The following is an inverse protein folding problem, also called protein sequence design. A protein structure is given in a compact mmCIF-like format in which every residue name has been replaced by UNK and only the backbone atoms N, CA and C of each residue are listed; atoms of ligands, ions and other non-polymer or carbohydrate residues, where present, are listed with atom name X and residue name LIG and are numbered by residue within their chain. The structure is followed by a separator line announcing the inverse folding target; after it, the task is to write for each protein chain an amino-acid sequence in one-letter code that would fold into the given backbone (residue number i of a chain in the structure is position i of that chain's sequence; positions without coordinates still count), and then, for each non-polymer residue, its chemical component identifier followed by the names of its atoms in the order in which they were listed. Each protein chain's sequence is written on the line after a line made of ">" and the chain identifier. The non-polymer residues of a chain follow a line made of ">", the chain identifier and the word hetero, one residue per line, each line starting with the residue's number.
data_IF_034708947327
#
_entry.id   IF_034708947327
#
_cell.length_a   1.000
_cell.length_b   1.000
_cell.length_c   1.000
_cell.angle_alpha   90.00
_cell.angle_beta   90.00
_cell.angle_gamma   90.00
#
_symmetry.space_group_name_H-M   'P 1'
#
loop_
_entity.id
_entity.type
_entity.pdbx_description
1 polymer ?
#
# COMPACT_ATOMS: atom_id res chain seq x y z
N UNK A 1 20.31 -14.31 -7.69
CA UNK A 1 19.65 -13.73 -6.62
C UNK A 1 18.93 -14.82 -6.39
N UNK A 2 17.50 -15.11 -6.93
CA UNK A 2 16.87 -15.60 -6.58
C UNK A 2 16.70 -17.24 -6.44
N UNK A 3 17.75 -17.87 -6.98
CA UNK A 3 18.22 -19.23 -6.49
C UNK A 3 18.74 -18.93 -5.00
N UNK A 4 19.17 -18.51 -4.16
CA UNK A 4 19.95 -18.42 -3.02
C UNK A 4 19.11 -18.33 -2.09
N UNK A 5 17.75 -18.24 -1.98
CA UNK A 5 16.55 -17.75 -0.94
C UNK A 5 15.94 -18.99 -1.66
N UNK A 6 14.88 -19.26 -0.24
CA UNK A 6 13.96 -20.26 -0.12
C UNK A 6 12.73 -19.46 -0.65
N UNK A 7 11.93 -18.39 -0.24
CA UNK A 7 11.18 -17.51 -0.87
C UNK A 7 11.69 -16.07 -1.00
N UNK A 8 11.17 -15.69 -1.70
CA UNK A 8 11.16 -14.24 -2.29
C UNK A 8 9.71 -13.03 -2.05
N UNK A 9 9.71 -12.16 -1.95
CA UNK A 9 8.33 -11.28 -1.72
C UNK A 9 8.90 -9.84 -2.39
N UNK A 10 7.53 -9.13 -3.26
CA UNK A 10 7.98 -7.90 -3.03
C UNK A 10 7.11 -6.96 -2.36
N UNK A 11 7.55 -5.81 -1.94
CA UNK A 11 6.90 -3.94 -1.78
C UNK A 11 7.15 -3.11 -2.59
N UNK A 12 6.77 -3.05 -3.57
CA UNK A 12 6.47 -2.07 -5.21
C UNK A 12 5.50 -1.20 -5.09
N UNK A 13 5.22 -0.36 -4.92
CA UNK A 13 4.28 0.60 -5.16
C UNK A 13 3.79 0.77 -6.97
N UNK A 14 3.17 0.12 -7.31
CA UNK A 14 2.03 0.19 -8.85
C UNK A 14 2.93 1.36 -9.66
N UNK A 15 3.11 2.39 -8.82
CA UNK A 15 2.86 4.02 -10.12
C UNK A 15 4.46 3.73 -10.24
N UNK A 16 5.07 3.71 -9.26
CA UNK A 16 6.57 3.70 -9.47
C UNK A 16 7.45 2.67 -10.20
N UNK A 17 7.02 1.49 -10.16
CA UNK A 17 7.31 0.38 -11.21
C UNK A 17 7.80 0.88 -12.80
N UNK A 18 9.03 0.78 -13.20
CA UNK A 18 9.45 0.57 -14.21
C UNK A 18 8.70 -0.71 -15.06
N UNK A 19 8.50 -0.25 -16.56
CA UNK A 19 8.09 -1.59 -16.92
C UNK A 19 7.25 -2.12 -16.65
N UNK A 20 5.77 -1.65 -16.75
CA UNK A 20 4.18 -2.25 -16.30
C UNK A 20 4.08 -2.74 -17.59
N UNK A 21 4.61 -2.35 -18.92
CA UNK A 21 4.38 -3.44 -20.25
C UNK A 21 2.97 -3.35 -20.72
N UNK A 22 1.95 -2.56 -20.25
CA UNK A 22 0.62 -1.80 -20.26
C UNK A 22 -0.25 -2.52 -19.58
N UNK A 23 0.62 -2.84 -18.17
CA UNK A 23 -0.49 -3.57 -17.07
C UNK A 23 -1.12 -2.23 -16.47
N UNK A 24 -2.56 -2.64 -15.83
CA UNK A 24 -3.24 -1.12 -15.66
C UNK A 24 -3.86 -1.22 -14.05
N UNK A 25 -3.25 -2.97 -13.54
CA UNK A 25 -3.42 -2.33 -12.05
C UNK A 25 -2.55 -3.87 -11.10
N UNK A 26 -2.60 -3.96 -10.15
CA UNK A 26 -1.49 -4.67 -8.93
C UNK A 26 -1.61 -6.27 -9.47
N UNK A 27 -2.69 -6.79 -9.95
CA UNK A 27 -2.99 -7.88 -10.32
C UNK A 27 -2.17 -8.47 -11.48
N UNK A 28 -2.37 -7.48 -12.87
CA UNK A 28 -1.96 -7.76 -14.09
C UNK A 28 -0.39 -7.87 -13.81
N UNK A 29 0.48 -6.97 -12.57
CA UNK A 29 1.44 -6.94 -12.47
C UNK A 29 2.71 -7.57 -11.60
N UNK A 30 1.31 -8.37 -10.68
CA UNK A 30 1.99 -9.67 -9.98
C UNK A 30 2.39 -11.03 -10.85
N UNK A 31 1.25 -11.10 -11.37
CA UNK A 31 1.15 -12.12 -12.84
C UNK A 31 2.04 -11.81 -14.00
N UNK A 32 2.30 -10.68 -14.37
CA UNK A 32 3.69 -10.45 -15.09
C UNK A 32 4.81 -10.43 -14.48
N UNK A 33 5.35 -10.11 -13.03
CA UNK A 33 6.61 -10.45 -12.74
C UNK A 33 6.24 -11.90 -12.36
N UNK A 34 5.72 -12.35 -12.17
CA UNK A 34 6.02 -13.82 -12.00
C UNK A 34 6.29 -15.02 -13.42
N UNK A 35 5.54 -14.32 -14.13
CA UNK A 35 5.77 -14.80 -15.43
C UNK A 35 7.16 -14.75 -16.25
N UNK A 36 7.50 -13.62 -15.93
CA UNK A 36 9.37 -13.38 -16.35
C UNK A 36 10.05 -14.03 -15.49
N UNK A 37 9.75 -14.69 -14.20
CA UNK A 37 10.88 -15.55 -13.73
C UNK A 37 10.62 -16.84 -14.27
N UNK A 38 12.09 -17.22 -14.05
CA UNK A 38 12.02 -19.27 -15.01
C UNK A 38 10.97 -19.73 -14.33
N UNK A 39 10.56 -20.75 -14.82
CA UNK A 39 9.76 -21.97 -14.36
C UNK A 39 9.68 -22.55 -13.07
N UNK A 40 11.25 -23.33 -13.22
CA UNK A 40 11.77 -23.59 -12.00
C UNK A 40 12.08 -22.80 -10.47
N UNK A 41 11.62 -21.40 -10.51
CA UNK A 41 11.91 -20.62 -9.49
C UNK A 41 10.35 -20.12 -8.96
N UNK A 42 9.61 -19.79 -10.63
CA UNK A 42 7.95 -19.34 -9.44
C UNK A 42 7.54 -19.52 -8.50
N UNK A 43 7.41 -21.11 -7.81
CA UNK A 43 7.22 -21.11 -6.75
C UNK A 43 8.06 -20.72 -5.11
N UNK A 44 9.18 -19.81 -5.60
CA UNK A 44 10.09 -19.39 -4.50
C UNK A 44 9.56 -17.72 -4.71
N UNK A 45 8.71 -17.45 -5.52
CA UNK A 45 8.49 -16.02 -5.69
C UNK A 45 6.64 -15.85 -5.32
N UNK A 46 6.79 -14.86 -4.30
CA UNK A 46 5.36 -14.66 -3.69
C UNK A 46 5.19 -12.73 -3.98
N UNK A 47 4.98 -12.43 -5.43
CA UNK A 47 4.56 -10.90 -5.65
C UNK A 47 3.52 -10.31 -4.73
N UNK A 48 4.36 -9.12 -4.92
CA UNK A 48 3.00 -8.12 -3.90
C UNK A 48 3.53 -6.62 -4.25
N UNK A 49 2.14 -5.99 -5.08
CA UNK A 49 2.49 -4.52 -5.47
C UNK A 49 1.83 -3.94 -4.91
N UNK A 50 1.90 -2.74 -4.07
CA UNK A 50 0.93 -2.10 -3.25
C UNK A 50 0.09 -0.85 -4.68
N UNK A 51 -0.61 -1.33 -4.37
CA UNK A 51 -1.99 -0.35 -5.76
C UNK A 51 -1.98 1.26 -5.24
N UNK A 52 -1.18 1.55 -5.89
CA UNK A 52 -1.20 3.32 -5.90
C UNK A 52 0.09 3.51 -5.26
N UNK A 53 0.23 4.29 -3.89
CA UNK A 53 1.38 4.29 -2.71
C UNK A 53 0.89 3.59 -1.37
N UNK A 54 2.22 3.85 -0.74
CA UNK A 54 2.29 3.37 0.79
C UNK A 54 1.36 3.94 1.56
N UNK A 55 1.77 4.96 1.43
CA UNK A 55 0.62 6.35 2.25
C UNK A 55 -1.07 5.68 2.15
N UNK A 56 -1.56 4.94 1.04
CA UNK A 56 -2.44 4.56 0.92
C UNK A 56 -3.17 3.61 2.31
N UNK A 57 -2.32 3.03 2.96
CA UNK A 57 -2.55 2.28 3.99
C UNK A 57 -2.59 2.84 5.84
N UNK A 58 -2.06 3.92 5.54
CA UNK A 58 -2.63 5.53 6.58
C UNK A 58 -3.89 5.47 6.75
N UNK A 59 -5.18 5.32 5.72
CA UNK A 59 -6.40 5.47 5.55
C UNK A 59 -7.17 4.35 5.99
N UNK A 60 -6.35 2.96 6.93
CA UNK A 60 -7.08 2.17 7.41
C UNK A 60 -7.06 3.16 8.63
N UNK A 61 -6.94 4.23 9.03
CA UNK A 61 -7.20 4.93 10.30
C UNK A 61 -6.76 6.57 9.99
N UNK A 62 -7.58 7.37 8.93
CA UNK A 62 -7.57 8.71 9.01
C UNK A 62 -7.15 9.81 10.30
N UNK A 63 -8.02 9.28 10.92
CA UNK A 63 -8.06 9.93 12.74
C UNK A 63 -6.62 10.56 12.90
N UNK A 64 -5.86 9.17 12.87
CA UNK A 64 -4.54 9.64 13.11
C UNK A 64 -3.35 9.98 12.26
N UNK A 65 -3.43 10.07 10.92
CA UNK A 65 -2.97 11.48 9.79
C UNK A 65 -3.12 12.38 10.58
N UNK A 66 -4.38 13.07 10.66
CA UNK A 66 -4.84 14.57 11.25
C UNK A 66 -4.10 14.57 12.75
N UNK A 67 -4.13 13.50 13.98
CA UNK A 67 -3.56 13.99 15.02
C UNK A 67 -1.94 13.91 15.22
N UNK A 68 -1.44 13.19 14.16
CA UNK A 68 0.14 12.48 14.03
C UNK A 68 0.77 14.01 13.30
N UNK A 69 0.37 14.69 12.23
CA UNK A 69 0.52 15.97 11.90
C UNK A 69 -0.01 17.54 11.87
N UNK A 70 -1.35 17.43 12.99
CA UNK A 70 -1.87 18.50 13.88
C UNK A 70 -2.87 19.45 12.76
N UNK A 71 -3.44 18.58 12.12
CA UNK A 71 -4.90 18.87 11.14
C UNK A 71 -6.33 18.58 11.31
N UNK A 72 -7.35 18.62 11.40
CA UNK A 72 -8.76 18.00 11.49
C UNK A 72 -8.92 17.30 10.73
N UNK A 73 -8.77 15.97 10.94
CA UNK A 73 -9.14 14.74 10.13
C UNK A 73 -10.58 14.49 9.78
N UNK A 74 -11.44 14.35 10.22
CA UNK A 74 -12.53 14.04 11.41
C UNK A 74 -13.68 14.19 10.01
N UNK A 75 -13.96 15.27 9.30
CA UNK A 75 -14.63 15.09 7.73
C UNK A 75 -13.88 14.89 6.39
N UNK A 76 -12.96 14.65 6.20
CA UNK A 76 -11.77 14.86 5.44
C UNK A 76 -11.68 13.33 5.11
N UNK A 77 -11.39 12.57 6.24
CA UNK A 77 -11.02 11.30 6.10
C UNK A 77 -12.22 10.76 5.99
N UNK A 78 -13.27 10.61 6.43
CA UNK A 78 -14.60 10.07 5.78
C UNK A 78 -15.03 9.86 4.59
N UNK A 79 -14.92 11.28 4.13
CA UNK A 79 -15.28 11.30 2.81
C UNK A 79 -14.50 11.26 2.01
N UNK A 80 -13.43 11.10 2.11
CA UNK A 80 -12.29 10.12 1.31
C UNK A 80 -12.35 8.80 1.54
N UNK A 81 -13.00 8.12 2.69
CA UNK A 81 -13.25 6.63 2.61
C UNK A 81 -14.54 6.40 1.57
N UNK A 82 -15.60 7.10 2.21
CA UNK A 82 -16.77 7.02 1.09
C UNK A 82 -16.61 6.89 -0.57
N UNK A 83 -15.41 7.62 -0.97
CA UNK A 83 -15.73 8.00 -2.25
C UNK A 83 -14.57 6.89 -2.79
N UNK A 84 -14.25 5.69 -1.90
CA UNK A 84 -13.17 5.06 -2.83
C UNK A 84 -14.22 3.35 -1.64
N UNK A 85 -15.32 3.61 -1.69
CA UNK A 85 -15.80 2.29 -1.17
C UNK A 85 -15.74 1.81 -0.08
N UNK A 86 -15.11 2.63 1.26
CA UNK A 86 -14.54 2.43 2.29
C UNK A 86 -13.37 1.42 2.04
N UNK A 87 -13.05 1.24 1.33
CA UNK A 87 -11.34 0.55 0.48
C UNK A 87 -10.25 1.72 0.33
N UNK A 88 -9.15 1.40 1.39
CA UNK A 88 -8.07 2.63 1.69
C UNK A 88 -7.06 1.33 0.18
N UNK A 89 -7.19 0.97 -0.58
CA UNK A 89 -6.44 0.57 -1.28
C UNK A 89 -7.05 1.00 -2.62
N UNK A 90 -8.19 1.36 -2.69
CA UNK A 90 -8.80 2.12 -3.89
C UNK A 90 -8.38 3.47 -3.79
N UNK A 91 -7.92 4.35 -2.65
CA UNK A 91 -7.55 5.50 -3.13
C UNK A 91 -6.50 6.00 -3.96
N UNK A 92 -6.59 6.52 -4.98
CA UNK A 92 -5.81 7.04 -6.11
C UNK A 92 -7.48 7.14 -7.47
N UNK A 93 -8.00 8.46 -7.30
CA UNK A 93 -8.35 8.62 -8.68
C UNK A 93 -8.07 9.34 -9.62
N UNK A 94 -6.51 9.92 -9.41
CA UNK A 94 -6.19 11.11 -10.42
C UNK A 94 -4.35 11.12 -9.76
N UNK A 95 -3.40 12.02 -10.23
CA UNK A 95 -2.39 12.56 -9.80
C UNK A 95 -2.67 13.18 -8.78
N UNK A 96 -3.71 14.88 -8.80
CA UNK A 96 -4.19 15.27 -7.96
C UNK A 96 -5.12 14.83 -6.75
N UNK A 97 -5.35 13.41 -7.09
CA UNK A 97 -5.58 12.62 -5.96
C UNK A 97 -5.29 11.45 -5.31
N UNK A 98 -3.88 11.07 -5.57
CA UNK A 98 -3.12 10.32 -4.84
C UNK A 98 -3.15 10.27 -2.86
N UNK A 99 -3.08 9.22 -2.47
CA UNK A 99 -2.74 9.53 -0.93
C UNK A 99 -1.88 10.47 -0.57
N UNK A 100 -0.79 10.53 -0.62
CA UNK A 100 0.41 11.47 -0.45
C UNK A 100 0.23 13.11 -0.37
N UNK A 101 -0.82 13.20 -2.13
CA UNK A 101 -1.20 14.40 -2.42
C UNK A 101 -2.40 15.27 -1.83
N UNK A 102 -3.17 13.99 -1.13
CA UNK A 102 -4.37 14.42 -0.44
C UNK A 102 -3.70 15.00 1.22
N UNK A 103 -2.59 13.93 1.97
CA UNK A 103 -2.87 14.40 2.80
C UNK A 103 -1.80 15.69 2.22
N UNK A 104 -0.75 16.34 1.86
CA UNK A 104 -0.44 17.28 1.99
C UNK A 104 -0.90 18.23 1.32
N UNK A 105 -1.87 18.61 0.75
CA UNK A 105 -2.90 19.37 0.12
C UNK A 105 -3.68 19.81 2.15
N UNK A 106 -4.13 18.47 2.87
CA UNK A 106 -4.95 18.90 3.91
C UNK A 106 -4.46 19.67 4.80
N UNK A 107 -2.83 19.09 4.96
CA UNK A 107 -2.08 19.93 5.87
C UNK A 107 -1.02 20.96 5.42
N UNK A 108 -1.48 21.57 4.92
CA UNK A 108 -0.89 22.83 4.09
C UNK A 108 0.85 22.86 3.95
N UNK A 109 1.33 21.28 3.23
CA UNK A 109 2.58 20.92 3.07
C UNK A 109 3.47 20.77 4.03
N UNK A 110 2.38 20.68 5.58
CA UNK A 110 3.48 19.90 6.49
C UNK A 110 3.80 18.69 7.09
N UNK A 111 3.15 17.56 5.91
CA UNK A 111 3.38 16.26 5.93
C UNK A 111 4.62 16.12 5.13
N UNK A 112 5.57 15.44 5.95
CA UNK A 112 6.96 14.96 6.02
C UNK A 112 7.28 13.08 6.23
N UNK A 113 7.23 12.71 4.94
CA UNK A 113 7.04 11.63 4.90
C UNK A 113 8.43 10.36 5.69
N UNK A 114 9.37 10.94 5.86
CA UNK A 114 10.38 10.37 6.63
C UNK A 114 9.95 10.16 8.47
N UNK A 115 9.18 11.67 8.69
CA UNK A 115 9.33 11.45 10.61
C UNK A 115 7.47 11.15 10.91
N UNK A 116 6.84 12.09 9.43
CA UNK A 116 5.23 11.50 10.11
C UNK A 116 4.97 10.22 10.03
N UNK A 117 5.23 9.47 8.58
CA UNK A 117 5.29 8.18 7.88
C UNK A 117 5.20 7.10 8.75
N UNK A 118 6.57 7.54 9.50
CA UNK A 118 6.35 5.89 10.62
C UNK A 118 5.81 6.04 11.74
N UNK A 119 5.46 6.91 12.24
CA UNK A 119 4.58 7.27 13.26
C UNK A 119 3.09 7.29 13.03
N UNK A 120 2.27 7.61 12.21
CA UNK A 120 1.49 7.09 11.56
C UNK A 120 1.18 6.06 11.76
N UNK A 121 1.92 5.13 10.79
CA UNK A 121 2.03 3.36 11.04
C UNK A 121 1.76 2.83 12.45
N UNK A 122 2.84 3.41 13.14
CA UNK A 122 3.18 2.83 14.72
C UNK A 122 1.62 3.34 15.24
N UNK A 123 1.25 4.01 15.07
CA UNK A 123 -0.25 4.93 15.84
C UNK A 123 -1.44 3.88 15.40
N UNK A 124 -1.16 3.76 13.82
CA UNK A 124 -2.54 2.75 13.15
C UNK A 124 -2.48 1.30 13.63
N UNK A 125 -1.04 1.03 13.93
CA UNK A 125 -1.12 -0.42 13.98
C UNK A 125 -1.21 -1.99 12.96
N UNK A 126 -0.46 -2.69 13.09
CA UNK A 126 -0.46 -3.59 11.97
C UNK A 126 -2.08 -4.36 11.81
N UNK A 127 -2.88 -4.52 12.58
CA UNK A 127 -3.79 -5.00 12.97
C UNK A 127 -4.87 -4.50 12.52
N UNK A 128 -4.98 -2.90 12.49
CA UNK A 128 -6.13 -2.15 11.88
C UNK A 128 -5.35 -2.13 10.17
N UNK A 129 -4.33 -2.24 10.03
CA UNK A 129 -4.11 -2.12 8.18
C UNK A 129 -4.41 -3.27 8.06
N UNK A 130 -4.73 -4.49 8.39
CA UNK A 130 -4.74 -5.81 7.97
C UNK A 130 -6.33 -5.57 8.11
N UNK A 131 -7.21 -5.49 9.02
CA UNK A 131 -8.68 -5.01 9.05
C UNK A 131 -9.39 -4.45 7.77
N UNK A 132 -8.38 -3.57 7.17
CA UNK A 132 -8.91 -2.60 6.62
C UNK A 132 -8.64 -2.81 5.23
N UNK A 133 -7.39 -2.90 4.89
CA UNK A 133 -6.32 -3.20 3.65
C UNK A 133 -6.76 -4.58 3.00
N UNK A 134 -7.54 -5.63 2.37
CA UNK A 134 -7.09 -6.78 2.25
C UNK A 134 -6.95 -7.44 1.48
N UNK A 135 -5.88 -6.79 0.26
CA UNK A 135 -4.70 -7.23 -0.54
C UNK A 135 -3.37 -7.01 0.14
N UNK A 136 -3.37 -6.46 1.04
CA UNK A 136 -1.94 -6.29 2.27
C UNK A 136 -2.52 -7.24 3.25
N UNK A 137 -3.62 -7.80 3.77
CA UNK A 137 -3.92 -8.54 4.89
C UNK A 137 -3.07 -9.69 4.01
N UNK A 138 -4.09 -10.77 2.77
CA UNK A 138 -3.66 -11.47 1.64
C UNK A 138 -2.41 -11.48 1.37
N UNK A 139 -1.86 -10.94 1.29
CA UNK A 139 -0.22 -11.03 1.11
C UNK A 139 0.55 -11.57 3.07
N UNK A 140 0.43 -10.57 3.68
CA UNK A 140 0.94 -11.22 4.65
C UNK A 140 0.38 -12.46 5.45
N UNK A 141 -0.86 -12.56 5.28
CA UNK A 141 -1.28 -14.01 5.60
C UNK A 141 -0.47 -15.06 4.60
N UNK A 142 -0.15 -15.05 3.57
CA UNK A 142 0.54 -16.14 2.79
C UNK A 142 2.39 -15.83 2.96
N UNK A 143 2.66 -14.98 3.50
CA UNK A 143 3.91 -14.69 3.77
C UNK A 143 4.30 -15.57 5.71
N UNK A 144 3.01 -15.20 6.50
CA UNK A 144 3.15 -15.92 7.47
C UNK A 144 2.88 -17.19 7.88
N UNK A 145 1.95 -18.11 6.73
CA UNK A 145 2.07 -19.48 6.05
C UNK A 145 2.98 -20.28 6.05
N UNK A 146 4.40 -19.36 5.96
CA UNK A 146 5.48 -19.94 5.45
C UNK A 146 6.20 -20.33 6.41
N UNK A 147 6.51 -19.72 7.83
CA UNK A 147 7.07 -20.37 9.19
C UNK A 147 5.99 -21.43 9.50
N UNK A 148 5.05 -22.06 8.91
CA UNK A 148 4.50 -23.35 9.34
C UNK A 148 5.37 -24.46 8.94
#
# INVERSE_FOLDING_TARGET
>A
MLGSFDKVTTLYDFYGFDGKEGATNKQELEAKIKEEVSPQLKHKLIPYIQMYEFEALFFANPDIIGKVIGFDSEDWGKKILIECNQNPEKINNSYSTTPKHRIQKISNRQYRETTHAPLILKQIGLTKIREKCSGFNAWLAQLEDLGG
#
